data_IF_860516685707
#
_entry.id   IF_860516685707
#
_cell.length_a   1.000
_cell.length_b   1.000
_cell.length_c   1.000
_cell.angle_alpha   90.00
_cell.angle_beta   90.00
_cell.angle_gamma   90.00
#
_symmetry.space_group_name_H-M   'P 1'
#
loop_
_entity.id
_entity.type
_entity.pdbx_description
1 polymer ?
#
# COMPACT_ATOMS: atom_id res chain seq x y z
N UNK A 1 28.78 -7.37 12.01
CA UNK A 1 27.95 -6.65 11.97
C UNK A 1 28.09 -5.79 10.23
N UNK A 2 26.71 -5.89 9.67
CA UNK A 2 26.99 -6.09 7.98
C UNK A 2 26.96 -4.23 7.98
N UNK A 3 26.85 -3.74 6.84
CA UNK A 3 27.31 -2.15 6.71
C UNK A 3 25.86 -1.64 6.19
N UNK A 4 25.42 -0.83 6.49
CA UNK A 4 24.31 0.27 6.57
C UNK A 4 23.70 -0.44 5.33
N UNK A 5 24.43 -0.27 4.42
CA UNK A 5 24.53 -0.10 3.02
C UNK A 5 23.90 -1.34 2.17
N UNK A 6 24.00 -2.27 3.05
CA UNK A 6 23.75 -3.43 2.90
C UNK A 6 22.42 -3.97 3.74
N UNK A 7 22.24 -3.61 5.12
CA UNK A 7 21.39 -4.00 5.35
C UNK A 7 19.75 -3.16 5.11
N UNK A 8 20.16 -1.65 4.70
CA UNK A 8 18.74 -1.41 3.80
C UNK A 8 18.07 -2.24 3.23
N UNK A 9 19.08 -2.41 1.71
CA UNK A 9 18.09 -3.49 0.64
C UNK A 9 17.97 -4.76 1.26
N UNK A 10 18.59 -5.26 1.64
CA UNK A 10 18.15 -6.94 2.62
C UNK A 10 17.50 -6.82 3.48
N UNK A 11 17.03 -5.73 4.17
CA UNK A 11 15.51 -5.09 4.80
C UNK A 11 14.29 -4.95 3.92
N UNK A 12 14.58 -4.14 2.68
CA UNK A 12 13.39 -4.15 1.76
C UNK A 12 12.62 -5.27 1.17
N UNK A 13 14.21 -6.23 1.00
CA UNK A 13 13.92 -7.39 0.20
C UNK A 13 13.58 -8.38 1.09
N UNK A 14 13.76 -8.52 2.40
CA UNK A 14 12.94 -9.22 3.51
C UNK A 14 11.39 -9.11 3.74
N UNK A 15 11.20 -8.00 3.71
CA UNK A 15 9.83 -7.15 3.90
C UNK A 15 8.76 -7.82 2.83
N UNK A 16 9.40 -7.45 1.64
CA UNK A 16 8.71 -7.76 0.40
C UNK A 16 8.71 -9.81 0.09
N UNK A 17 9.55 -10.03 0.48
CA UNK A 17 9.52 -11.55 0.52
C UNK A 17 8.76 -12.03 1.48
N UNK A 18 8.79 -11.79 2.69
CA UNK A 18 8.07 -11.92 4.12
C UNK A 18 6.14 -11.73 3.48
N UNK A 19 5.68 -10.20 3.15
CA UNK A 19 4.45 -10.15 2.54
C UNK A 19 3.85 -10.96 1.82
N UNK A 20 4.93 -11.10 0.72
CA UNK A 20 4.67 -12.17 -0.68
C UNK A 20 4.26 -13.46 0.09
N UNK A 21 4.95 -13.92 0.51
CA UNK A 21 4.66 -15.05 1.51
C UNK A 21 3.46 -15.18 2.11
N UNK A 22 3.26 -14.50 2.87
CA UNK A 22 2.22 -13.92 3.70
C UNK A 22 0.97 -13.89 3.09
N UNK A 23 0.71 -13.28 1.58
CA UNK A 23 -0.79 -13.06 0.86
C UNK A 23 -0.58 -14.39 -0.31
N UNK A 24 0.70 -15.42 -0.28
CA UNK A 24 0.29 -16.50 -1.02
C UNK A 24 -0.04 -17.51 -0.53
N UNK A 25 -0.14 -17.37 0.87
CA UNK A 25 -1.68 -18.72 1.28
C UNK A 25 -2.66 -18.05 1.43
N UNK A 26 -3.35 -17.25 1.62
CA UNK A 26 -4.64 -17.08 1.65
C UNK A 26 -5.26 -17.03 -0.25
N UNK A 27 -3.78 -16.86 -0.78
CA UNK A 27 -4.38 -17.05 -2.47
C UNK A 27 -4.15 -18.48 -2.81
N UNK A 28 -3.43 -19.47 -2.52
CA UNK A 28 -3.42 -20.52 -2.44
C UNK A 28 -4.46 -21.24 -2.39
N UNK A 29 -5.21 -20.91 -0.78
CA UNK A 29 -6.77 -21.42 -0.18
C UNK A 29 -7.73 -21.07 -1.30
N UNK A 30 -7.82 -19.66 -2.23
CA UNK A 30 -8.81 -19.67 -3.10
C UNK A 30 -8.62 -20.35 -3.91
N UNK A 31 -6.83 -20.46 -4.74
CA UNK A 31 -6.98 -21.13 -6.02
C UNK A 31 -7.03 -22.40 -6.20
N UNK A 32 -7.08 -23.33 -4.60
CA UNK A 32 -6.86 -25.04 -4.36
C UNK A 32 -8.22 -25.29 -3.65
N UNK A 33 -8.78 -24.50 -2.82
CA UNK A 33 -9.96 -24.89 -1.63
C UNK A 33 -11.24 -24.10 -2.35
N UNK A 34 -11.27 -23.62 -3.42
CA UNK A 34 -12.41 -22.48 -3.63
C UNK A 34 -12.88 -21.19 -2.38
N UNK A 35 -12.23 -20.99 -1.62
CA UNK A 35 -12.18 -20.48 -0.23
C UNK A 35 -12.46 -18.80 -0.72
N UNK A 36 -13.90 -18.20 -0.06
CA UNK A 36 -13.85 -16.27 -0.70
C UNK A 36 -12.19 -16.12 -0.36
N UNK A 37 -11.83 -15.11 -0.80
CA UNK A 37 -10.67 -14.04 -1.10
C UNK A 37 -10.57 -13.32 0.42
N UNK A 38 -11.94 -12.73 0.35
CA UNK A 38 -11.89 -11.48 1.21
C UNK A 38 -12.39 -11.57 2.99
N UNK A 39 -13.56 -13.07 2.88
CA UNK A 39 -13.26 -13.47 4.29
C UNK A 39 -11.94 -14.21 4.82
N UNK A 40 -11.20 -14.60 3.69
CA UNK A 40 -9.92 -15.75 4.06
C UNK A 40 -8.80 -14.45 4.30
N UNK A 41 -8.56 -13.49 3.21
CA UNK A 41 -7.66 -12.28 3.84
C UNK A 41 -8.02 -11.76 5.39
N UNK A 42 -9.19 -10.88 5.29
CA UNK A 42 -9.68 -10.45 6.59
C UNK A 42 -9.20 -11.27 7.88
N UNK A 43 -9.40 -12.57 7.63
CA UNK A 43 -9.27 -13.70 8.86
C UNK A 43 -7.48 -13.92 8.88
N UNK A 44 -6.42 -13.66 7.93
CA UNK A 44 -5.13 -13.42 8.44
C UNK A 44 -4.83 -12.06 8.59
N UNK A 45 -5.34 -10.72 8.19
CA UNK A 45 -5.18 -9.55 9.05
C UNK A 45 -5.47 -9.88 10.61
N UNK A 46 -6.18 -10.59 11.11
CA UNK A 46 -6.71 -10.67 12.74
C UNK A 46 -5.22 -11.62 13.04
N UNK A 47 -4.91 -12.61 12.63
CA UNK A 47 -3.67 -13.48 12.48
C UNK A 47 -2.86 -13.12 12.59
N UNK A 48 -2.57 -11.93 11.64
CA UNK A 48 -1.13 -10.96 11.59
C UNK A 48 -1.00 -10.09 12.77
N UNK A 49 -2.29 -9.40 13.21
CA UNK A 49 -1.94 -8.40 14.05
C UNK A 49 -1.82 -9.23 15.80
N UNK A 50 -2.58 -9.75 15.57
CA UNK A 50 -2.28 -11.25 16.64
C UNK A 50 -0.92 -11.50 17.16
N UNK A 51 -0.31 -12.18 16.27
CA UNK A 51 1.29 -12.28 16.08
C UNK A 51 2.10 -11.06 16.06
N UNK A 52 1.78 -10.55 15.22
CA UNK A 52 2.48 -9.00 15.27
C UNK A 52 3.00 -8.64 17.22
N UNK A 53 1.00 -8.68 17.89
CA UNK A 53 1.13 -7.47 19.22
C UNK A 53 1.90 -8.85 19.99
N UNK A 54 1.54 -10.37 19.88
CA UNK A 54 2.73 -11.33 20.85
C UNK A 54 3.91 -10.60 20.62
N UNK A 55 4.59 -10.70 19.14
CA UNK A 55 6.13 -10.61 18.82
C UNK A 55 6.33 -9.17 19.39
N UNK A 56 5.59 -8.11 19.95
CA UNK A 56 5.92 -6.99 20.44
C UNK A 56 6.31 -7.18 21.81
N UNK A 57 5.29 -7.82 22.05
CA UNK A 57 5.17 -7.59 23.90
C UNK A 57 5.92 -8.60 24.52
N UNK A 58 6.20 -9.93 23.96
CA UNK A 58 7.15 -10.69 24.30
C UNK A 58 8.72 -10.84 24.23
N UNK A 59 8.45 -10.77 23.14
CA UNK A 59 9.87 -11.12 22.08
C UNK A 59 10.95 -9.60 21.74
N UNK A 60 10.12 -8.41 21.15
CA UNK A 60 11.18 -7.38 20.86
C UNK A 60 11.09 -6.27 21.84
N UNK A 61 10.30 -6.14 23.13
CA UNK A 61 9.91 -5.41 23.88
C UNK A 61 11.42 -5.05 24.80
N UNK A 62 12.06 -4.00 24.89
CA UNK A 62 12.76 -3.48 25.87
C UNK A 62 12.57 -3.84 27.52
N UNK A 63 13.04 -4.46 27.97
CA UNK A 63 12.94 -4.70 29.39
C UNK A 63 13.31 -3.12 29.96
N UNK A 64 12.12 -2.71 30.95
CA UNK A 64 11.88 -1.55 31.82
C UNK A 64 11.02 -0.59 30.91
N UNK A 65 10.74 -0.33 29.91
CA UNK A 65 9.67 0.57 29.44
C UNK A 65 8.68 0.18 29.15
N UNK A 66 7.58 1.32 29.40
CA UNK A 66 5.88 0.82 29.72
C UNK A 66 5.29 0.80 28.41
N UNK A 67 5.97 1.58 27.56
CA UNK A 67 5.78 1.42 25.60
C UNK A 67 5.51 0.36 25.08
N UNK A 68 4.92 0.13 24.43
CA UNK A 68 4.57 -1.42 23.80
C UNK A 68 5.38 -1.29 22.48
N UNK A 69 6.31 -1.06 21.96
CA UNK A 69 7.69 -0.68 21.09
C UNK A 69 8.39 -1.26 20.62
N UNK A 70 9.07 -1.97 19.65
CA UNK A 70 10.34 -2.48 19.90
C UNK A 70 11.21 -1.90 20.17
N UNK A 71 12.64 -2.25 20.25
CA UNK A 71 14.07 -1.18 20.30
C UNK A 71 14.11 -0.65 18.91
N UNK A 72 14.45 0.60 19.02
CA UNK A 72 15.01 1.42 17.61
C UNK A 72 15.94 0.66 17.00
N UNK A 73 15.69 0.86 15.69
CA UNK A 73 16.42 0.13 14.31
C UNK A 73 17.72 1.03 14.14
N UNK A 74 18.62 1.37 14.58
CA UNK A 74 19.96 2.07 14.25
C UNK A 74 20.58 1.62 13.35
N UNK A 75 20.64 0.56 13.19
CA UNK A 75 21.42 -0.37 12.30
C UNK A 75 20.61 -0.06 10.51
N UNK A 76 19.69 0.29 10.42
CA UNK A 76 19.14 0.19 9.09
C UNK A 76 18.21 1.67 9.00
N UNK A 77 18.95 2.91 9.27
CA UNK A 77 18.09 3.91 9.10
C UNK A 77 18.04 4.82 8.14
N UNK A 78 16.65 5.45 7.67
CA UNK A 78 16.98 6.44 6.10
C UNK A 78 16.80 7.32 6.51
N UNK A 79 17.97 8.33 6.54
CA UNK A 79 17.48 9.73 6.45
C UNK A 79 16.72 10.48 5.53
N UNK A 80 15.81 11.40 6.33
CA UNK A 80 14.76 12.06 5.98
C UNK A 80 15.21 12.98 5.37
N UNK A 81 14.61 13.62 3.86
CA UNK A 81 15.06 14.68 2.87
C UNK A 81 15.47 16.08 4.24
N UNK A 82 15.13 16.18 4.99
CA UNK A 82 15.38 17.21 6.08
C UNK A 82 17.12 16.54 5.95
N UNK A 83 17.23 15.69 6.70
CA UNK A 83 18.45 15.62 7.56
C UNK A 83 19.39 15.66 6.04
N UNK A 84 19.12 15.01 4.99
CA UNK A 84 20.21 14.75 3.99
C UNK A 84 20.54 16.54 3.13
N UNK A 85 18.99 17.61 3.29
CA UNK A 85 19.62 18.50 2.81
C UNK A 85 20.14 19.53 4.08
N UNK A 86 20.29 19.10 5.09
CA UNK A 86 21.46 19.42 6.41
C UNK A 86 22.90 18.85 6.31
N UNK A 87 23.22 17.76 5.72
CA UNK A 87 24.08 17.51 5.03
C UNK A 87 24.68 18.39 4.15
N UNK A 88 23.88 18.89 3.29
CA UNK A 88 24.34 19.68 2.24
C UNK A 88 24.43 21.05 1.84
N UNK A 89 24.10 21.25 3.53
CA UNK A 89 24.02 23.15 3.80
C UNK A 89 22.82 23.74 3.01
N UNK A 90 21.61 22.85 2.67
CA UNK A 90 20.84 23.11 2.51
C UNK A 90 19.04 22.97 3.00
N UNK A 91 18.81 24.26 4.11
CA UNK A 91 17.68 24.29 5.07
C UNK A 91 16.49 23.96 4.32
N UNK A 92 15.97 22.65 4.77
CA UNK A 92 14.74 22.32 3.77
C UNK A 92 13.76 22.47 4.57
N UNK A 93 12.63 22.81 4.54
CA UNK A 93 11.34 23.42 5.40
C UNK A 93 11.13 21.55 6.57
N UNK A 94 10.30 21.80 7.48
CA UNK A 94 9.97 20.63 8.25
C UNK A 94 8.84 19.96 7.48
N UNK A 95 9.37 19.02 6.16
CA UNK A 95 8.50 17.87 5.20
C UNK A 95 8.74 16.84 6.18
N UNK A 96 7.52 15.49 5.77
CA UNK A 96 7.79 14.47 6.76
C UNK A 96 8.03 13.36 5.35
N UNK A 97 8.57 14.30 4.23
CA UNK A 97 9.37 13.20 3.06
C UNK A 97 10.43 13.06 2.94
N UNK A 98 10.58 11.44 3.07
CA UNK A 98 11.47 10.64 3.04
C UNK A 98 11.86 9.94 1.59
N UNK A 99 13.21 9.38 1.31
CA UNK A 99 13.49 9.05 0.29
C UNK A 99 13.00 7.54 0.11
N UNK A 100 12.06 6.91 0.73
CA UNK A 100 11.19 6.00 0.23
C UNK A 100 10.22 6.43 -0.69
N UNK A 101 9.58 7.80 -1.06
CA UNK A 101 8.81 7.78 -2.27
C UNK A 101 9.29 7.79 -3.32
N UNK A 102 10.85 7.62 -3.45
CA UNK A 102 11.86 6.85 -5.09
C UNK A 102 11.29 5.49 -5.15
N UNK A 103 11.63 4.75 -4.33
CA UNK A 103 11.00 2.77 -4.11
C UNK A 103 9.09 3.40 -4.04
N UNK A 104 8.31 4.11 -4.04
CA UNK A 104 7.22 3.80 -4.37
C UNK A 104 6.85 4.12 -5.80
N UNK A 105 7.37 5.19 -6.54
CA UNK A 105 7.57 5.35 -7.84
C UNK A 105 8.12 4.79 -8.38
N UNK A 106 8.69 3.55 -8.10
CA UNK A 106 9.92 2.94 -8.54
C UNK A 106 8.63 1.04 -8.85
N UNK A 107 8.49 1.25 -7.64
CA UNK A 107 7.32 0.15 -7.86
C UNK A 107 6.08 0.33 -8.53
N UNK A 108 5.58 1.59 -8.72
CA UNK A 108 4.15 2.13 -9.62
C UNK A 108 5.08 1.70 -10.71
N UNK A 109 6.18 1.99 -11.48
CA UNK A 109 6.19 1.99 -12.80
C UNK A 109 6.83 0.47 -13.27
N UNK A 110 7.22 -0.27 -11.81
CA UNK A 110 7.28 -1.90 -12.28
C UNK A 110 6.38 -2.76 -12.65
N UNK A 111 5.23 -1.59 -11.63
CA UNK A 111 3.66 -2.76 -11.62
C UNK A 111 3.51 -2.51 -13.03
N UNK A 112 3.51 -1.55 -13.52
CA UNK A 112 3.31 -0.90 -14.81
C UNK A 112 3.77 -1.44 -16.22
N UNK A 113 4.94 -1.82 -15.90
CA UNK A 113 5.63 -2.87 -16.74
C UNK A 113 5.24 -3.98 -16.72
N UNK A 114 5.06 -4.64 -15.46
CA UNK A 114 4.66 -5.79 -15.34
C UNK A 114 3.46 -6.38 -15.72
N UNK A 115 2.28 -5.25 -15.71
CA UNK A 115 1.10 -5.56 -16.03
C UNK A 115 1.03 -5.64 -17.67
N UNK A 116 1.47 -4.02 -18.47
CA UNK A 116 1.40 -4.12 -19.38
C UNK A 116 2.68 -4.09 -20.85
N UNK A 117 3.68 -4.93 -20.36
CA UNK A 117 5.02 -4.96 -20.92
C UNK A 117 5.44 -6.84 -21.04
N UNK A 118 4.77 -7.35 -19.92
CA UNK A 118 5.16 -8.54 -19.91
C UNK A 118 3.81 -9.44 -20.40
N UNK A 119 4.29 -11.07 -20.35
CA UNK A 119 3.49 -12.34 -20.35
C UNK A 119 2.59 -12.55 -19.26
N UNK A 120 3.09 -12.56 -18.09
CA UNK A 120 2.74 -12.66 -16.72
C UNK A 120 1.27 -11.78 -16.86
N UNK A 121 1.62 -10.65 -16.95
CA UNK A 121 1.22 -8.95 -17.15
C UNK A 121 -0.30 -9.47 -17.75
N UNK A 122 -0.31 -10.03 -19.23
CA UNK A 122 -0.93 -10.66 -20.14
C UNK A 122 -1.78 -11.61 -19.28
N UNK A 123 -1.51 -12.21 -18.78
CA UNK A 123 -2.43 -13.66 -17.91
C UNK A 123 -2.96 -13.20 -16.78
N UNK A 124 -2.45 -12.23 -16.35
CA UNK A 124 -3.26 -11.81 -14.99
C UNK A 124 -3.81 -11.17 -15.87
N UNK A 125 -4.38 -9.73 -16.21
CA UNK A 125 -5.24 -9.28 -17.05
C UNK A 125 -6.40 -10.08 -17.79
N UNK A 126 -6.45 -11.23 -18.51
CA UNK A 126 -6.55 -12.76 -18.88
C UNK A 126 -8.18 -13.10 -18.15
N UNK A 127 -7.08 -13.35 -17.05
CA UNK A 127 -7.84 -14.19 -16.17
C UNK A 127 -8.90 -12.84 -15.43
N UNK A 128 -8.05 -11.66 -15.02
CA UNK A 128 -9.51 -11.28 -14.23
C UNK A 128 -10.29 -10.49 -15.20
N UNK A 129 -9.87 -10.66 -16.44
CA UNK A 129 -11.50 -10.33 -17.41
C UNK A 129 -12.41 -11.35 -17.58
N UNK A 130 -12.20 -12.30 -17.95
CA UNK A 130 -12.91 -13.93 -18.23
C UNK A 130 -11.94 -15.20 -17.52
N UNK A 131 -12.31 -15.62 -16.52
CA UNK A 131 -11.84 -17.42 -16.08
C UNK A 131 -11.48 -18.38 -17.56
N UNK A 132 -13.00 -18.18 -18.09
CA UNK A 132 -13.26 -19.67 -18.72
C UNK A 132 -12.57 -19.06 -19.87
N UNK A 133 -12.10 -17.75 -20.50
CA UNK A 133 -11.54 -17.74 -21.91
C UNK A 133 -9.94 -17.57 -21.36
N UNK A 134 -9.70 -17.76 -20.31
CA UNK A 134 -8.58 -17.47 -20.16
C UNK A 134 -7.96 -19.02 -20.19
N UNK A 135 -8.98 -20.10 -19.85
CA UNK A 135 -8.68 -21.44 -19.82
C UNK A 135 -8.56 -21.91 -20.79
N UNK A 136 -9.85 -21.47 -21.59
CA UNK A 136 -9.64 -21.96 -23.23
C UNK A 136 -8.19 -21.54 -24.27
N UNK A 137 -7.63 -20.26 -23.68
CA UNK A 137 -6.33 -20.12 -23.83
C UNK A 137 -5.43 -20.62 -23.36
N UNK A 138 -5.24 -21.51 -22.65
CA UNK A 138 -4.02 -22.60 -21.64
C UNK A 138 -3.51 -21.90 -20.74
N UNK A 139 -4.21 -20.53 -20.01
CA UNK A 139 -3.86 -20.05 -19.08
C UNK A 139 -4.53 -20.58 -17.58
N UNK A 140 -3.22 -20.95 -16.50
CA UNK A 140 -3.99 -21.84 -15.47
C UNK A 140 -3.79 -20.80 -14.31
N UNK A 141 -5.55 -20.48 -14.44
CA UNK A 141 -6.04 -19.26 -13.68
C UNK A 141 -5.39 -19.15 -11.81
N UNK A 142 -5.14 -21.20 -11.63
CA UNK A 142 -5.57 -21.34 -9.78
C UNK A 142 -3.81 -20.62 -10.02
N UNK A 143 -2.64 -20.76 -10.55
CA UNK A 143 -1.58 -20.03 -10.96
C UNK A 143 -1.05 -18.65 -11.08
N UNK A 144 -2.10 -18.01 -11.51
CA UNK A 144 -1.83 -16.71 -11.70
C UNK A 144 -2.30 -15.90 -10.77
N UNK A 145 -3.77 -16.94 -9.75
CA UNK A 145 -4.12 -15.80 -8.55
C UNK A 145 -3.08 -16.23 -7.51
N UNK A 146 -2.42 -17.34 -7.25
CA UNK A 146 -1.48 -17.50 -6.44
C UNK A 146 -0.08 -16.40 -6.83
N UNK A 147 0.53 -15.97 -7.80
CA UNK A 147 1.37 -15.49 -8.28
C UNK A 147 0.68 -14.07 -7.75
N UNK A 148 -0.29 -13.17 -8.19
CA UNK A 148 -1.02 -12.03 -8.27
C UNK A 148 -0.77 -11.83 -7.01
N UNK A 149 -1.57 -12.88 -5.96
CA UNK A 149 -2.14 -12.45 -4.34
C UNK A 149 0.05 -11.98 -3.74
N UNK A 150 0.90 -13.23 -4.15
CA UNK A 150 2.06 -12.81 -4.07
C UNK A 150 2.77 -11.72 -4.21
N UNK A 151 2.46 -11.11 -5.17
CA UNK A 151 3.23 -9.97 -5.71
C UNK A 151 2.30 -9.07 -5.50
N UNK A 152 1.19 -9.11 -4.81
CA UNK A 152 0.11 -7.89 -4.04
C UNK A 152 1.28 -7.74 -2.53
N UNK A 153 1.02 -8.99 -2.17
CA UNK A 153 1.77 -8.86 -0.47
C UNK A 153 3.30 -8.37 -0.53
N UNK A 154 4.04 -8.45 -1.80
CA UNK A 154 5.25 -7.67 -1.84
C UNK A 154 5.20 -6.63 -1.69
N UNK A 155 4.26 -5.99 -2.67
CA UNK A 155 4.24 -4.43 -2.62
C UNK A 155 3.39 -3.96 -1.39
N UNK A 156 3.15 -4.63 -1.03
CA UNK A 156 1.95 -4.60 0.55
C UNK A 156 3.41 -4.40 1.85
N UNK A 157 4.30 -5.21 1.64
CA UNK A 157 5.31 -5.72 2.81
C UNK A 157 6.48 -4.58 2.12
N UNK A 158 6.68 -3.83 1.27
CA UNK A 158 7.54 -2.47 1.23
C UNK A 158 6.78 -1.37 2.16
N UNK A 159 5.84 -1.07 2.66
CA UNK A 159 5.48 -0.40 3.45
C UNK A 159 5.95 -0.60 4.70
N UNK A 160 6.09 -1.21 4.94
CA UNK A 160 7.04 -1.87 5.92
C UNK A 160 8.09 -1.10 5.90
N UNK A 161 8.92 -0.88 4.78
CA UNK A 161 9.98 -0.58 4.49
C UNK A 161 10.00 1.13 4.90
N UNK A 162 9.17 1.65 4.78
CA UNK A 162 8.63 3.39 4.57
C UNK A 162 8.18 3.34 6.35
N UNK A 163 7.86 2.09 6.69
CA UNK A 163 7.43 2.78 8.37
C UNK A 163 8.33 2.67 9.32
N UNK A 164 9.12 1.76 8.89
CA UNK A 164 10.02 1.31 10.04
C UNK A 164 11.66 1.55 10.35
N UNK A 165 11.73 2.07 8.62
CA UNK A 165 12.76 2.25 8.03
C UNK A 165 13.30 3.72 8.42
N UNK A 166 12.22 4.39 7.92
CA UNK A 166 12.24 6.08 7.82
C UNK A 166 11.21 6.76 8.67
N UNK A 167 9.69 6.23 8.93
CA UNK A 167 8.69 7.08 9.73
C UNK A 167 9.36 7.03 11.29
N UNK A 168 8.77 5.55 11.50
CA UNK A 168 8.65 5.32 13.39
C UNK A 168 10.13 4.52 13.91
N UNK A 169 11.29 4.15 12.89
CA UNK A 169 12.64 3.80 13.20
C UNK A 169 12.43 2.55 14.48
N UNK A 170 11.28 2.19 14.43
CA UNK A 170 10.08 0.91 15.72
C UNK A 170 9.18 0.86 15.26
N UNK A 171 8.89 -0.76 15.87
CA UNK A 171 7.77 -1.13 15.71
C UNK A 171 6.66 -0.94 16.10
N UNK A 172 5.56 -0.60 15.80
CA UNK A 172 4.83 0.24 17.14
C UNK A 172 3.28 -0.72 16.46
N UNK A 173 2.47 -0.87 17.54
CA UNK A 173 1.47 -1.36 17.42
C UNK A 173 0.44 -0.13 16.50
N UNK A 174 0.01 -1.10 15.47
CA UNK A 174 -1.47 -0.52 14.55
C UNK A 174 -0.61 1.00 13.67
N UNK A 175 0.79 0.71 13.29
CA UNK A 175 1.27 1.35 12.42
C UNK A 175 0.72 1.71 11.09
N UNK A 176 -0.17 0.97 10.96
CA UNK A 176 -0.94 0.86 9.31
C UNK A 176 -1.89 1.93 9.31
N UNK A 177 -2.68 1.92 10.91
CA UNK A 177 -4.10 2.78 10.93
C UNK A 177 -4.88 2.79 9.74
N UNK A 178 -5.33 1.72 9.19
CA UNK A 178 -6.40 1.47 8.19
C UNK A 178 -5.86 1.74 6.62
N UNK A 179 -4.61 1.90 6.56
CA UNK A 179 -3.90 2.35 4.81
C UNK A 179 -4.35 1.49 4.33
N UNK A 180 -4.47 -0.07 4.12
CA UNK A 180 -5.40 -0.55 3.13
C UNK A 180 -6.45 -1.41 2.93
N UNK A 181 -7.59 -0.16 3.95
CA UNK A 181 -8.70 0.29 3.29
C UNK A 181 -8.57 1.48 2.65
N UNK A 182 -8.09 2.39 2.67
CA UNK A 182 -7.92 3.75 2.20
C UNK A 182 -7.17 3.23 0.79
N UNK A 183 -6.46 2.43 0.64
CA UNK A 183 -5.66 1.43 -0.77
C UNK A 183 -6.41 1.38 -1.41
N UNK A 184 -7.20 0.75 -1.34
CA UNK A 184 -8.73 0.12 -1.74
C UNK A 184 -9.41 1.30 -2.56
N UNK A 185 -9.49 2.22 -2.12
CA UNK A 185 -10.22 3.26 -2.57
C UNK A 185 -9.48 4.04 -3.50
N UNK A 186 -8.05 4.39 -2.88
CA UNK A 186 -6.94 5.31 -3.71
C UNK A 186 -6.72 4.15 -5.14
N UNK A 187 -7.12 2.83 -5.35
CA UNK A 187 -6.76 1.82 -6.28
C UNK A 187 -8.22 1.93 -7.33
N UNK A 188 -9.45 2.37 -6.84
CA UNK A 188 -10.54 2.47 -7.23
C UNK A 188 -10.57 4.05 -8.07
N UNK A 189 -10.41 4.95 -7.58
CA UNK A 189 -10.12 6.27 -8.14
C UNK A 189 -9.03 6.50 -9.06
N UNK A 190 -8.00 5.54 -8.77
CA UNK A 190 -6.62 5.09 -9.82
C UNK A 190 -7.39 4.30 -10.79
N UNK A 191 -8.55 4.29 -11.45
CA UNK A 191 -8.85 3.12 -12.04
C UNK A 191 -8.01 1.80 -12.13
N UNK A 192 -7.75 1.28 -11.05
CA UNK A 192 -6.70 0.35 -11.31
C UNK A 192 -4.92 0.63 -12.51
N UNK A 193 -5.17 1.92 -12.67
CA UNK A 193 -4.06 2.15 -13.55
C UNK A 193 -2.90 3.14 -12.41
N UNK A 194 -1.97 2.21 -12.66
CA UNK A 194 -0.19 2.57 -11.31
C UNK A 194 -0.53 4.03 -11.35
N UNK A 195 -0.49 4.67 -12.71
CA UNK A 195 0.12 6.28 -12.72
C UNK A 195 -1.52 6.70 -12.30
N UNK A 196 -2.42 6.51 -12.39
CA UNK A 196 -3.88 6.71 -11.58
C UNK A 196 -3.45 6.79 -10.27
N UNK A 197 -3.04 5.77 -9.98
CA UNK A 197 -3.12 5.12 -8.12
C UNK A 197 -1.96 6.27 -7.99
N UNK A 198 -0.93 6.41 -8.41
CA UNK A 198 -0.36 7.82 -8.28
C UNK A 198 -0.66 8.71 -7.64
N UNK A 199 -1.29 9.19 -8.31
CA UNK A 199 -2.14 10.71 -8.69
C UNK A 199 -3.08 10.74 -7.44
N UNK A 200 -3.82 9.56 -7.76
CA UNK A 200 -5.02 9.22 -6.32
C UNK A 200 -4.47 9.47 -5.03
N UNK A 201 -2.97 8.73 -5.08
CA UNK A 201 -2.27 8.24 -3.51
C UNK A 201 -1.76 9.89 -3.24
N UNK A 202 -1.06 10.71 -4.03
CA UNK A 202 -1.39 11.91 -3.68
C UNK A 202 -2.19 13.15 -3.22
N UNK A 203 -3.13 12.90 -3.94
CA UNK A 203 -4.62 13.33 -3.23
C UNK A 203 -5.00 13.26 -2.18
N UNK A 204 -4.63 11.81 -1.48
CA UNK A 204 -5.35 11.21 -0.60
C UNK A 204 -4.29 11.74 0.99
N UNK A 205 -3.40 12.10 0.75
CA UNK A 205 -1.86 11.82 1.53
C UNK A 205 -1.84 13.85 1.27
N UNK A 206 -2.38 14.43 0.61
CA UNK A 206 -2.58 16.00 1.04
C UNK A 206 -3.69 16.18 1.58
N UNK A 207 -4.55 15.24 1.97
CA UNK A 207 -5.95 15.50 2.60
C UNK A 207 -5.53 15.05 3.80
N UNK A 208 -4.82 13.87 3.99
CA UNK A 208 -4.42 12.81 5.70
C UNK A 208 -3.68 14.43 6.02
N UNK A 209 -2.54 14.60 5.30
CA UNK A 209 -1.38 15.57 6.07
C UNK A 209 -2.07 16.86 6.27
N UNK A 210 -2.40 17.74 5.47
CA UNK A 210 -3.40 19.09 6.22
C UNK A 210 -4.58 19.33 6.99
N UNK A 211 -5.62 17.63 7.07
CA UNK A 211 -6.13 17.69 7.66
C UNK A 211 -5.18 17.45 8.97
N UNK A 212 -4.67 16.58 9.58
CA UNK A 212 -3.65 16.33 10.52
C UNK A 212 -3.56 18.28 10.89
N UNK A 213 -2.30 18.63 10.65
CA UNK A 213 -2.38 19.97 10.71
C UNK A 213 -3.10 21.04 10.64
N UNK A 214 -4.26 20.92 10.15
CA UNK A 214 -5.75 21.87 10.56
C UNK A 214 -6.44 21.42 11.86
N UNK A 215 -6.13 19.98 12.41
CA UNK A 215 -6.65 19.86 13.96
C UNK A 215 -5.38 19.90 15.04
N UNK A 216 -4.67 20.35 14.48
CA UNK A 216 -3.58 21.07 15.48
C UNK A 216 -3.61 22.87 15.61
N UNK A 217 -4.95 23.26 14.29
CA UNK A 217 -4.38 24.21 14.19
C UNK A 217 -5.98 24.96 14.82
N UNK A 218 -6.77 23.78 14.39
CA UNK A 218 -8.18 24.30 14.86
C UNK A 218 -8.94 23.45 15.68
N UNK A 219 -8.66 23.26 17.07
CA UNK A 219 -9.30 22.39 17.86
C UNK A 219 -10.68 21.67 17.97
N UNK A 220 -11.32 22.50 17.37
CA UNK A 220 -12.67 21.93 16.69
C UNK A 220 -13.01 21.66 15.45
N UNK A 221 -12.14 21.16 14.89
CA UNK A 221 -11.86 20.08 13.98
C UNK A 221 -11.40 19.10 14.12
N UNK A 222 -11.78 17.46 14.57
CA UNK A 222 -11.06 16.28 15.33
C UNK A 222 -10.82 15.75 13.91
N UNK A 223 -9.98 14.63 14.25
CA UNK A 223 -8.92 13.89 13.04
C UNK A 223 -10.44 13.15 12.36
N UNK A 224 -11.28 12.70 13.09
CA UNK A 224 -12.58 11.84 12.60
C UNK A 224 -12.45 12.26 11.66
N UNK A 225 -13.32 13.94 11.72
CA UNK A 225 -13.55 14.86 10.37
C UNK A 225 -13.27 14.64 9.29
N UNK A 226 -11.87 14.48 9.23
CA UNK A 226 -10.63 14.57 7.76
C UNK A 226 -11.10 12.97 7.25
N UNK A 227 -10.99 11.77 8.45
CA UNK A 227 -11.61 10.13 7.72
C UNK A 227 -12.78 10.34 7.02
N UNK A 228 -13.93 11.27 7.86
CA UNK A 228 -15.78 11.35 7.35
C UNK A 228 -15.24 12.06 6.17
N UNK A 229 -14.52 13.20 5.81
CA UNK A 229 -14.70 13.66 4.42
C UNK A 229 -13.95 13.08 3.27
N UNK A 230 -13.20 12.42 3.64
CA UNK A 230 -11.82 10.90 2.64
C UNK A 230 -13.16 10.27 2.60
N UNK A 231 -13.60 9.74 3.34
CA UNK A 231 -14.76 8.51 3.08
C UNK A 231 -15.98 9.64 2.20
N UNK A 232 -16.40 10.58 2.36
CA UNK A 232 -17.42 11.18 1.36
C UNK A 232 -16.45 11.47 -0.15
N UNK A 233 -15.37 11.81 -0.14
CA UNK A 233 -14.77 11.74 -1.65
C UNK A 233 -15.16 10.33 -1.88
N UNK A 234 -14.65 9.75 -1.30
CA UNK A 234 -14.50 7.98 -1.98
C UNK A 234 -15.52 7.53 -2.70
N UNK A 235 -17.21 7.90 -1.51
CA UNK A 235 -18.32 7.61 -1.67
C UNK A 235 -18.47 8.11 -2.86
N UNK A 236 -18.72 9.52 -3.10
CA UNK A 236 -18.98 10.54 -4.23
C UNK A 236 -18.18 10.31 -5.70
N UNK A 237 -16.82 9.79 -5.55
CA UNK A 237 -15.97 9.51 -6.67
C UNK A 237 -16.67 7.94 -7.48
N UNK A 238 -17.07 6.96 -6.50
CA UNK A 238 -17.37 6.02 -6.90
C UNK A 238 -18.86 6.12 -7.68
N UNK A 239 -20.03 6.96 -7.33
CA UNK A 239 -21.09 7.48 -7.61
C UNK A 239 -21.19 8.24 -8.60
N UNK A 240 -20.53 9.29 -8.61
CA UNK A 240 -20.18 10.29 -9.71
C UNK A 240 -19.52 9.49 -11.27
N UNK A 241 -18.94 8.48 -11.05
CA UNK A 241 -18.27 7.77 -12.26
C UNK A 241 -19.38 6.70 -13.15
N UNK A 242 -20.35 6.60 -12.13
CA UNK A 242 -20.92 5.69 -12.84
C UNK A 242 -22.56 6.80 -13.30
N UNK A 243 -22.93 7.88 -12.80
CA UNK A 243 -23.69 8.57 -12.81
C UNK A 243 -23.55 9.69 -14.40
N UNK A 244 -22.22 9.72 -14.38
CA UNK A 244 -22.04 10.61 -15.66
C UNK A 244 -21.51 10.14 -16.58
N UNK A 245 -20.77 9.04 -16.78
CA UNK A 245 -20.64 7.99 -17.75
C UNK A 245 -21.51 8.13 -19.13
N UNK A 246 -22.40 7.78 -18.77
CA UNK A 246 -23.70 8.06 -19.67
C UNK A 246 -23.77 8.94 -20.21
N UNK A 247 -23.77 9.73 -19.34
CA UNK A 247 -24.09 11.41 -19.90
C UNK A 247 -23.19 11.98 -20.84
N UNK A 248 -21.58 11.56 -20.43
CA UNK A 248 -20.24 11.95 -21.57
C UNK A 248 -20.91 11.43 -22.93
N UNK A 249 -20.82 10.00 -22.89
CA UNK A 249 -20.98 9.38 -23.73
C UNK A 249 -22.09 9.74 -24.75
N UNK A 250 -23.19 10.21 -24.37
CA UNK A 250 -24.08 10.63 -25.01
C UNK A 250 -23.92 12.31 -25.49
N UNK A 251 -22.74 13.19 -24.78
CA UNK A 251 -22.20 14.45 -25.04
C UNK A 251 -21.77 14.13 -26.53
N UNK A 252 -20.90 13.60 -26.61
CA UNK A 252 -19.77 12.87 -27.03
C UNK A 252 -20.18 12.14 -28.64
N UNK A 253 -21.28 11.27 -28.30
CA UNK A 253 -22.00 10.62 -29.75
C UNK A 253 -22.81 11.50 -30.70
N UNK A 254 -23.38 12.54 -29.34
CA UNK A 254 -24.16 13.54 -30.73
C UNK A 254 -23.10 14.80 -31.27
N UNK A 255 -21.89 15.00 -30.40
CA UNK A 255 -21.17 16.15 -31.20
C UNK A 255 -19.66 15.24 -32.36
N UNK A 256 -20.11 14.49 -32.34
CA UNK A 256 -19.62 13.27 -33.85
C UNK A 256 -20.33 13.25 -34.95
N UNK A 257 -21.33 13.88 -35.05
CA UNK A 257 -22.61 13.27 -36.28
C UNK A 257 -22.67 15.07 -36.61
#
# INVERSE_FOLDING_TARGET
FLPWWLVIPAAIIASAAFGAFWAWVPGYLQAKRGSHIVITTIMFNFIALSLLSYLINHVFRPLGKMAVESRAIDAAYIPSFRELGRMIGITAPNTPLNPVIILALLSAVAVWYLLWRTKLGYEIRTVGANMDAAIYAGIRPQRIIMITMAISGGLAGLLAANEVLSAQHRLVLEYVQGAGFVGIAVALMGRNHPFGIVLAAMLFGMLYQGGTELSFERPLISRDMIVVIQGLVILFMGALEQAFRPALLRYFARAGD
#
